data_IF_426151735276
#
_entry.id   IF_426151735276
#
_cell.length_a   1.000
_cell.length_b   1.000
_cell.length_c   1.000
_cell.angle_alpha   90.00
_cell.angle_beta   90.00
_cell.angle_gamma   90.00
#
_symmetry.space_group_name_H-M   'P 1'
#
loop_
_entity.id
_entity.type
_entity.pdbx_description
1 polymer ?
#
# COMPACT_ATOMS: atom_id res chain seq x y z
N UNK A 1 -9.54 13.03 5.44
CA UNK A 1 -8.62 13.47 4.76
C UNK A 1 -8.39 12.92 3.53
N UNK A 2 -8.18 12.98 2.56
CA UNK A 2 -7.07 12.05 1.73
C UNK A 2 -5.70 12.59 1.04
N UNK A 3 -5.25 11.23 1.68
CA UNK A 3 -3.01 12.07 1.71
C UNK A 3 -2.82 11.49 0.34
N UNK A 4 -2.07 12.06 -0.26
CA UNK A 4 -1.31 11.65 -1.36
C UNK A 4 0.36 11.44 -1.57
N UNK A 5 1.03 11.15 -2.48
CA UNK A 5 2.97 11.97 -2.12
C UNK A 5 3.08 11.22 -0.96
N UNK A 6 2.77 10.11 -0.21
CA UNK A 6 4.38 9.63 0.76
C UNK A 6 4.48 7.79 0.52
N UNK A 7 5.34 7.84 0.49
CA UNK A 7 6.11 6.66 0.06
C UNK A 7 5.97 5.17 1.46
N UNK A 8 5.73 4.59 0.85
CA UNK A 8 5.28 3.45 1.52
C UNK A 8 6.46 2.85 1.97
N UNK A 9 7.48 2.62 1.06
CA UNK A 9 8.96 2.14 1.42
C UNK A 9 9.69 3.14 1.89
N UNK A 10 9.37 3.78 2.26
CA UNK A 10 10.31 4.86 3.06
C UNK A 10 9.64 4.95 4.32
N UNK A 11 8.10 5.32 4.47
CA UNK A 11 7.67 6.02 5.77
C UNK A 11 6.93 4.37 6.78
N UNK A 12 6.94 2.97 6.60
CA UNK A 12 6.54 2.40 6.90
C UNK A 12 7.31 2.11 8.43
N UNK A 13 8.92 2.34 8.66
CA UNK A 13 9.22 1.97 9.29
C UNK A 13 9.61 2.71 10.19
N UNK A 14 9.14 3.77 10.52
CA UNK A 14 9.14 4.92 11.77
C UNK A 14 8.56 5.95 11.82
N UNK A 15 7.77 6.50 9.86
CA UNK A 15 6.85 7.93 9.83
C UNK A 15 5.79 7.21 10.89
N UNK A 16 5.33 6.18 9.78
CA UNK A 16 3.66 6.01 10.17
C UNK A 16 3.54 5.72 11.40
N UNK A 17 3.91 4.46 12.02
CA UNK A 17 4.02 4.24 13.33
C UNK A 17 4.11 5.70 14.92
N UNK A 18 5.16 6.86 13.98
CA UNK A 18 5.09 7.45 15.28
C UNK A 18 3.68 8.45 14.51
N UNK A 19 3.32 8.70 13.61
CA UNK A 19 2.18 9.24 13.46
C UNK A 19 0.58 8.72 14.18
N UNK A 20 0.68 7.42 14.38
CA UNK A 20 0.26 6.52 14.94
C UNK A 20 -0.09 6.74 16.44
N UNK A 21 0.99 7.13 16.80
CA UNK A 21 1.55 7.62 18.42
C UNK A 21 0.91 9.08 18.47
N UNK A 22 1.78 9.83 17.47
CA UNK A 22 1.07 11.73 18.07
C UNK A 22 0.02 12.06 17.76
N UNK A 23 -0.60 11.50 16.21
CA UNK A 23 -2.15 11.70 15.42
C UNK A 23 -2.60 10.87 14.74
N UNK A 24 -3.36 10.37 15.53
CA UNK A 24 -3.96 8.83 15.52
C UNK A 24 -5.20 8.98 14.36
N UNK A 25 -5.55 10.08 14.31
CA UNK A 25 -6.73 10.88 13.25
C UNK A 25 -5.92 11.15 11.81
N UNK A 26 -4.72 11.67 11.92
CA UNK A 26 -4.14 11.43 10.72
C UNK A 26 -3.96 10.29 10.24
N UNK A 27 -2.65 10.00 11.48
CA UNK A 27 -2.87 7.67 11.08
C UNK A 27 -3.63 6.94 10.22
N UNK A 28 -5.19 7.33 11.03
CA UNK A 28 -6.20 6.37 10.35
C UNK A 28 -6.27 7.17 8.35
N UNK A 29 -6.38 8.47 8.39
CA UNK A 29 -6.56 9.51 7.09
C UNK A 29 -5.64 8.71 6.21
N UNK A 30 -4.49 8.94 6.79
CA UNK A 30 -3.05 8.26 5.54
C UNK A 30 -3.22 6.50 5.19
N UNK A 31 -3.50 5.87 6.10
CA UNK A 31 -4.03 4.39 6.12
C UNK A 31 -5.24 4.26 5.05
N UNK A 32 -6.08 4.80 5.70
CA UNK A 32 -7.62 5.03 4.35
C UNK A 32 -7.05 5.47 3.34
N UNK A 33 -6.28 6.28 3.25
CA UNK A 33 -5.86 6.89 1.68
C UNK A 33 -5.36 5.78 0.77
N UNK A 34 -4.38 4.56 1.70
CA UNK A 34 -4.05 3.71 0.35
C UNK A 34 -4.91 2.97 0.12
N UNK A 35 -6.04 3.00 1.15
CA UNK A 35 -7.09 2.00 0.89
C UNK A 35 -8.09 2.33 -0.45
N UNK A 36 -8.63 3.45 0.06
CA UNK A 36 -8.81 4.30 -1.64
C UNK A 36 -8.32 4.34 -2.36
N UNK A 37 -7.13 4.43 -2.91
CA UNK A 37 -6.18 4.37 -3.64
C UNK A 37 -6.63 2.60 -4.38
N UNK A 38 -6.41 1.75 -3.56
CA UNK A 38 -6.61 0.55 -4.00
C UNK A 38 -8.14 0.17 -4.57
N UNK A 39 -9.14 0.79 -4.16
CA UNK A 39 -10.39 0.87 -4.47
C UNK A 39 -10.26 1.80 -6.10
N UNK A 40 -9.85 2.37 -6.17
CA UNK A 40 -9.90 3.25 -7.49
C UNK A 40 -8.89 2.79 -8.49
N UNK A 41 -7.74 2.32 -8.21
CA UNK A 41 -6.38 1.42 -9.13
C UNK A 41 -6.45 -0.10 -8.99
N UNK A 42 -7.68 -0.78 -8.21
CA UNK A 42 -7.04 -2.25 -8.75
C UNK A 42 -5.90 -2.63 -7.94
N UNK A 43 -4.83 -1.78 -7.44
CA UNK A 43 -3.37 -2.52 -6.69
C UNK A 43 -3.38 -1.44 -5.76
N UNK A 44 -2.53 -2.16 -4.48
CA UNK A 44 -2.16 -1.24 -4.05
C UNK A 44 -0.76 -0.87 -3.93
N UNK A 45 -0.17 0.33 -3.82
CA UNK A 45 0.48 1.40 -4.41
C UNK A 45 1.27 1.29 -3.24
N UNK A 46 3.07 1.02 -3.61
CA UNK A 46 3.90 1.35 -2.77
C UNK A 46 4.73 2.90 -2.59
N UNK A 47 4.61 3.56 -4.07
CA UNK A 47 4.83 5.43 -4.11
C UNK A 47 4.00 6.10 -5.25
N UNK A 48 2.43 6.36 -4.23
CA UNK A 48 1.78 7.05 -5.46
C UNK A 48 2.17 8.46 -6.05
N UNK A 49 2.59 9.21 -6.61
CA UNK A 49 3.01 10.16 -7.31
C UNK A 49 1.80 10.82 -8.06
N UNK A 50 1.36 12.03 -7.48
CA UNK A 50 0.26 12.51 -8.34
C UNK A 50 -0.33 11.57 -8.58
N UNK A 51 -1.03 10.80 -8.03
CA UNK A 51 -2.52 9.96 -8.05
C UNK A 51 -2.38 8.42 -9.09
N UNK A 52 -1.05 8.82 -9.34
CA UNK A 52 -0.54 7.69 -10.56
C UNK A 52 0.14 6.81 -9.72
N UNK A 53 0.41 5.29 -10.75
CA UNK A 53 1.33 4.51 -10.15
C UNK A 53 2.54 4.67 -10.62
N UNK A 54 3.59 4.33 -9.78
CA UNK A 54 4.92 4.77 -10.07
C UNK A 54 5.85 3.41 -10.05
N UNK A 55 6.69 3.30 -11.14
CA UNK A 55 7.90 1.83 -10.23
C UNK A 55 8.73 2.34 -9.81
N UNK A 56 8.79 3.01 -8.87
CA UNK A 56 9.40 3.75 -8.15
C UNK A 56 10.06 2.77 -6.38
N UNK A 57 10.95 2.18 -6.16
CA UNK A 57 11.26 1.94 -4.91
C UNK A 57 10.48 -0.15 -5.26
N UNK A 58 10.55 -0.48 -4.17
CA UNK A 58 10.30 -2.03 -4.36
C UNK A 58 9.16 -2.41 -2.93
N UNK A 59 9.25 -4.23 -3.03
CA UNK A 59 8.64 -4.66 -1.98
C UNK A 59 6.81 -4.25 -1.86
N UNK A 60 6.76 -4.46 -0.29
CA UNK A 60 5.39 -4.43 -0.21
C UNK A 60 4.75 -3.81 0.96
N UNK A 61 5.25 -2.83 1.79
CA UNK A 61 5.39 -2.34 2.52
C UNK A 61 4.15 -1.57 3.33
N UNK A 62 2.88 -1.48 2.09
CA UNK A 62 1.53 -1.23 2.35
C UNK A 62 1.14 -1.75 3.21
N UNK A 63 1.05 -2.97 2.80
CA UNK A 63 0.61 -4.18 3.90
C UNK A 63 1.51 -4.09 5.66
N UNK A 64 2.83 -3.73 5.70
CA UNK A 64 2.97 -3.87 6.48
C UNK A 64 2.66 -2.08 7.35
N UNK A 65 2.48 -1.13 6.97
CA UNK A 65 1.41 0.13 7.04
C UNK A 65 0.18 0.20 7.69
N UNK A 66 -0.50 -0.64 7.04
CA UNK A 66 -2.03 -1.46 7.23
C UNK A 66 -2.09 -2.34 8.39
N UNK A 67 -1.42 -3.11 8.54
CA UNK A 67 -0.85 -4.03 9.85
C UNK A 67 -0.49 -3.37 10.90
N UNK A 68 0.39 -2.45 10.95
CA UNK A 68 0.79 -1.68 12.30
C UNK A 68 -0.52 -0.51 12.63
N UNK A 69 -1.40 -0.08 11.98
CA UNK A 69 -2.73 0.54 11.83
C UNK A 69 -3.44 -0.30 12.76
N UNK A 70 -3.96 -1.26 12.31
CA UNK A 70 -4.82 -2.44 12.86
C UNK A 70 -4.46 -2.70 14.40
N UNK A 71 -3.03 -3.29 14.81
CA UNK A 71 -2.32 -3.95 15.78
C UNK A 71 -2.52 -2.68 16.93
N UNK A 72 -2.76 -1.39 16.16
CA UNK A 72 -2.93 -0.19 17.53
C UNK A 72 -4.38 0.56 17.31
N UNK A 73 -5.63 -0.34 17.00
CA UNK A 73 -6.55 -0.13 16.81
C UNK A 73 -6.68 1.60 16.41
N UNK A 74 -5.94 1.53 15.21
CA UNK A 74 -6.64 2.88 14.23
C UNK A 74 -7.35 2.70 13.44
N UNK A 75 -8.55 2.90 13.52
CA UNK A 75 -9.61 2.92 12.43
C UNK A 75 -9.42 2.82 11.04
N UNK A 76 -9.93 2.07 10.06
CA UNK A 76 -9.52 2.55 8.83
C UNK A 76 -10.91 2.42 7.77
N UNK A 77 -10.76 3.30 7.54
CA UNK A 77 -12.04 3.87 6.28
C UNK A 77 -12.07 2.36 5.15
N UNK A 78 -13.00 1.57 4.92
CA UNK A 78 -13.03 0.43 3.83
C UNK A 78 -12.36 -0.47 4.04
N UNK A 79 -11.81 -1.47 5.76
CA UNK A 79 -10.48 -2.24 5.80
C UNK A 79 -11.44 -3.40 5.07
N UNK A 80 -12.01 -3.47 4.91
CA UNK A 80 -13.01 -4.78 3.84
C UNK A 80 -12.24 -4.95 2.54
N UNK A 81 -11.63 -3.42 1.58
CA UNK A 81 -10.92 -3.45 0.57
C UNK A 81 -9.40 -3.40 0.78
N UNK A 82 -8.86 -3.31 2.19
CA UNK A 82 -7.38 -3.57 2.37
C UNK A 82 -7.81 -5.29 1.94
N UNK A 83 -8.23 -6.19 3.10
CA UNK A 83 -8.61 -7.50 2.87
C UNK A 83 -8.60 -7.69 1.36
N UNK A 84 -9.23 -7.28 0.55
CA UNK A 84 -9.15 -7.65 -0.74
C UNK A 84 -8.12 -7.49 -1.34
N UNK A 85 -7.38 -6.24 -1.02
CA UNK A 85 -6.28 -5.51 -1.86
C UNK A 85 -5.36 -6.91 -1.36
N UNK A 86 -4.84 -6.80 -0.22
CA UNK A 86 -3.46 -7.52 0.73
C UNK A 86 -3.07 -8.76 -0.19
N UNK A 87 -4.48 -9.88 -0.09
CA UNK A 87 -3.90 -11.17 -0.91
C UNK A 87 -3.47 -11.09 -2.96
N UNK A 88 -4.45 -10.09 -3.15
CA UNK A 88 -4.00 -9.67 -4.56
C UNK A 88 -2.94 -9.47 -4.87
N UNK A 89 -2.47 -8.73 -4.02
CA UNK A 89 -0.67 -7.92 -3.99
C UNK A 89 0.05 -9.14 -3.79
N UNK A 90 -0.02 -9.71 -3.18
CA UNK A 90 0.42 -10.99 -2.33
C UNK A 90 0.90 -12.23 -3.97
N UNK A 91 -0.77 -12.32 -4.52
CA UNK A 91 -0.79 -13.57 -5.58
C UNK A 91 -0.38 -13.48 -6.80
N UNK A 92 -1.47 -12.27 -7.03
CA UNK A 92 -1.80 -11.76 -8.53
C UNK A 92 -0.88 -11.19 -9.65
N UNK A 93 -0.76 -11.56 -10.21
CA UNK A 93 0.37 -10.59 -11.36
C UNK A 93 -0.81 -9.45 -11.95
N UNK A 94 -0.14 -8.65 -12.42
CA UNK A 94 -1.03 -7.29 -13.64
C UNK A 94 -0.53 -8.37 -14.54
N UNK A 95 -2.22 -7.77 -15.60
CA UNK A 95 -2.24 -8.71 -16.64
C UNK A 95 -1.39 -8.07 -17.80
N UNK A 96 -0.89 -7.24 -17.88
CA UNK A 96 0.34 -6.96 -18.51
C UNK A 96 1.69 -6.46 -18.57
N UNK A 97 2.54 -6.71 -19.22
CA UNK A 97 4.13 -6.25 -18.95
C UNK A 97 4.26 -4.68 -18.66
N UNK A 98 3.19 -4.51 -19.37
CA UNK A 98 2.87 -2.73 -19.63
C UNK A 98 2.47 -2.37 -18.13
N UNK A 99 1.36 -2.83 -17.53
CA UNK A 99 0.93 -2.10 -16.57
C UNK A 99 2.11 -2.94 -15.06
N UNK A 100 2.88 -3.82 -15.18
CA UNK A 100 3.99 -4.34 -13.90
C UNK A 100 4.90 -3.00 -14.16
N UNK A 101 5.59 -2.98 -15.33
CA UNK A 101 6.48 -2.12 -15.76
C UNK A 101 6.03 -0.41 -15.52
N UNK A 102 4.61 0.03 -15.40
CA UNK A 102 3.82 1.01 -14.69
C UNK A 102 3.66 0.98 -13.31
N UNK A 103 4.43 0.10 -12.60
CA UNK A 103 4.46 0.36 -10.89
C UNK A 103 3.09 -0.40 -10.39
N UNK A 104 2.44 -1.34 -11.07
CA UNK A 104 1.33 -2.13 -10.59
C UNK A 104 1.97 -3.62 -10.17
N UNK A 105 1.46 -4.17 -9.35
CA UNK A 105 1.63 -5.49 -8.90
C UNK A 105 3.35 -6.00 -8.74
N UNK A 106 4.04 -4.90 -8.18
CA UNK A 106 5.70 -5.19 -8.20
C UNK A 106 5.46 -5.98 -7.40
N UNK A 107 5.27 -6.66 -6.25
CA UNK A 107 5.58 -7.79 -5.83
C UNK A 107 5.29 -9.34 -6.12
N UNK A 108 4.37 -9.55 -7.44
CA UNK A 108 3.71 -10.85 -8.06
C UNK A 108 4.96 -11.07 -9.13
N UNK A 109 6.02 -10.50 -9.45
CA UNK A 109 7.01 -11.07 -10.16
C UNK A 109 7.88 -11.82 -9.45
N UNK A 110 8.27 -11.31 -7.96
CA UNK A 110 9.18 -11.97 -6.93
C UNK A 110 8.55 -13.29 -6.78
N UNK A 111 7.31 -13.68 -6.17
CA UNK A 111 7.12 -15.21 -6.46
C UNK A 111 7.61 -16.13 -7.31
N UNK A 112 7.61 -15.81 -8.38
CA UNK A 112 7.56 -16.55 -9.41
C UNK A 112 9.15 -16.80 -9.57
N UNK A 113 9.71 -15.77 -9.25
CA UNK A 113 11.80 -15.67 -9.54
C UNK A 113 12.64 -15.99 -8.56
N UNK A 114 12.30 -15.69 -7.51
CA UNK A 114 13.06 -16.45 -6.24
C UNK A 114 12.38 -17.14 -5.32
N UNK A 115 12.67 -18.39 -4.85
CA UNK A 115 12.57 -19.55 -3.94
C UNK A 115 11.13 -20.35 -4.46
N UNK A 116 11.93 -21.07 -5.41
CA UNK A 116 11.92 -22.33 -5.72
C UNK A 116 12.94 -22.43 -6.44
#
# INVERSE_FOLDING_TARGET
MYYDEFSAWDTYRVLMSLVHLIDPEKGKDMVSSLVSKYEQGGWLRIFPYWNSYTSAMVGDYVIAMIGDAIMKDIPIHHLEKAYEGVPKNAFESPASHADYAGGKGERSDFLYRVWL
#
